data_IF_466339635935
#
_entry.id   IF_466339635935
#
_cell.length_a   1.000
_cell.length_b   1.000
_cell.length_c   1.000
_cell.angle_alpha   90.00
_cell.angle_beta   90.00
_cell.angle_gamma   90.00
#
_symmetry.space_group_name_H-M   'P 1'
#
loop_
_entity.id
_entity.type
_entity.pdbx_description
1 polymer ?
#
# COMPACT_ATOMS: atom_id res chain seq x y z
N UNK A 1 10.88 16.95 -20.68
CA UNK A 1 11.00 16.85 -19.23
C UNK A 1 9.46 15.92 -19.10
N UNK A 2 9.69 14.55 -19.24
CA UNK A 2 8.16 13.57 -19.11
C UNK A 2 8.45 13.23 -17.39
N UNK A 3 6.67 13.85 -17.17
CA UNK A 3 6.44 12.96 -16.10
C UNK A 3 6.27 11.93 -16.45
N UNK A 4 6.90 10.62 -15.25
CA UNK A 4 6.97 9.58 -15.01
C UNK A 4 5.38 9.04 -15.19
N UNK A 5 4.43 8.34 -16.41
CA UNK A 5 3.48 8.32 -16.64
C UNK A 5 2.82 7.17 -15.99
N UNK A 6 3.43 6.39 -14.89
CA UNK A 6 3.00 5.53 -13.84
C UNK A 6 3.58 5.40 -12.68
N UNK A 7 2.44 6.15 -11.89
CA UNK A 7 2.66 5.10 -9.98
C UNK A 7 2.43 4.28 -10.14
N UNK A 8 3.73 3.85 -10.14
CA UNK A 8 4.05 1.78 -9.68
C UNK A 8 3.91 1.94 -8.28
N UNK A 9 2.92 1.43 -7.76
CA UNK A 9 2.98 1.27 -6.26
C UNK A 9 3.37 -0.46 -5.86
N UNK A 10 3.16 -1.27 -7.25
CA UNK A 10 3.67 -2.59 -6.61
C UNK A 10 5.33 -2.51 -6.30
N UNK A 11 6.10 -2.03 -7.14
CA UNK A 11 7.57 -1.69 -7.42
C UNK A 11 7.72 -1.25 -6.18
N UNK A 12 7.61 -0.13 -5.50
CA UNK A 12 7.84 0.22 -4.72
C UNK A 12 7.65 -0.24 -3.45
N UNK A 13 6.17 -1.11 -3.21
CA UNK A 13 5.88 -1.84 -2.06
C UNK A 13 7.19 -2.85 -2.15
N UNK A 14 7.29 -3.81 -3.13
CA UNK A 14 8.42 -4.68 -3.54
C UNK A 14 9.74 -4.48 -2.76
N UNK A 15 10.32 -2.99 -2.74
CA UNK A 15 11.45 -2.62 -2.62
C UNK A 15 11.42 -2.54 -0.94
N UNK A 16 10.12 -1.80 -0.60
CA UNK A 16 9.96 -1.60 0.92
C UNK A 16 9.90 -2.88 1.66
N UNK A 17 9.20 -4.12 1.61
CA UNK A 17 9.38 -5.43 1.67
C UNK A 17 10.75 -6.20 2.07
N UNK A 18 11.47 -5.64 0.87
CA UNK A 18 12.72 -6.22 0.76
C UNK A 18 13.86 -5.92 1.68
N UNK A 19 13.38 -4.62 2.46
CA UNK A 19 14.19 -4.66 3.55
C UNK A 19 13.89 -4.94 4.62
N UNK A 20 12.72 -6.12 4.94
CA UNK A 20 12.39 -6.61 5.96
C UNK A 20 11.63 -5.76 7.21
N UNK A 21 11.02 -4.84 6.80
CA UNK A 21 10.49 -3.86 8.09
C UNK A 21 9.73 -4.32 8.59
N UNK A 22 9.32 -3.88 9.83
CA UNK A 22 8.45 -4.66 10.69
C UNK A 22 7.35 -3.84 10.55
N UNK A 23 6.79 -2.92 9.63
CA UNK A 23 5.61 -2.31 9.23
C UNK A 23 6.24 -1.40 8.11
N UNK A 24 4.84 -0.86 7.22
CA UNK A 24 5.17 -0.27 6.43
C UNK A 24 4.47 1.06 6.49
N UNK A 25 4.72 1.97 6.15
CA UNK A 25 3.53 3.29 5.87
C UNK A 25 3.29 3.65 4.41
N UNK A 26 2.03 3.65 3.97
CA UNK A 26 2.05 4.38 2.53
C UNK A 26 0.89 5.08 2.09
N UNK A 27 1.39 6.18 2.24
CA UNK A 27 0.60 7.74 2.04
C UNK A 27 0.65 7.48 0.47
N UNK A 28 -0.71 7.89 0.16
CA UNK A 28 -1.66 7.72 -1.22
C UNK A 28 -2.99 8.62 -1.40
N UNK A 29 -3.14 9.27 -1.99
CA UNK A 29 -4.24 9.71 -2.47
C UNK A 29 -5.26 9.13 -3.16
N UNK A 30 -5.29 7.70 -2.88
CA UNK A 30 -6.01 6.76 -3.08
C UNK A 30 -5.88 6.36 -4.81
N UNK A 31 -5.42 6.88 -5.72
CA UNK A 31 -5.27 6.42 -7.21
C UNK A 31 -4.18 5.12 -7.25
N UNK A 32 -4.47 4.06 -6.98
CA UNK A 32 -3.58 3.24 -6.90
C UNK A 32 -4.42 2.98 -8.49
N UNK A 33 -4.28 3.19 -9.09
CA UNK A 33 -4.11 2.76 -10.74
C UNK A 33 -3.29 1.26 -10.65
N UNK A 34 -4.19 -0.47 -11.02
CA UNK A 34 -3.12 -1.51 -11.38
C UNK A 34 -3.41 -2.43 -10.57
N UNK A 35 -3.14 -3.91 -10.65
CA UNK A 35 -2.77 -5.08 -10.18
C UNK A 35 -2.10 -4.76 -8.33
N UNK A 36 -1.93 -3.74 -8.49
CA UNK A 36 -0.72 -3.79 -6.87
C UNK A 36 -1.61 -4.06 -6.11
N UNK A 37 -2.97 -4.49 -5.85
CA UNK A 37 -3.53 -5.46 -4.40
C UNK A 37 -3.29 -7.22 -4.65
N UNK A 38 -3.24 -7.53 -5.94
CA UNK A 38 -2.92 -8.81 -6.15
C UNK A 38 -1.44 -9.13 -6.19
N UNK A 39 -0.66 -8.54 -6.36
CA UNK A 39 0.79 -8.39 -6.30
C UNK A 39 1.23 -8.05 -4.63
N UNK A 40 0.33 -6.86 -4.08
CA UNK A 40 0.74 -7.21 -2.45
C UNK A 40 0.25 -8.67 -1.69
N UNK A 41 -0.92 -9.16 -2.19
CA UNK A 41 -1.19 -9.87 -1.39
C UNK A 41 0.21 -11.43 -2.08
N UNK A 42 0.22 -11.01 -2.67
CA UNK A 42 1.45 -12.57 -3.41
C UNK A 42 2.76 -12.21 -2.68
N UNK A 43 3.05 -11.32 -2.82
CA UNK A 43 4.66 -10.56 -1.91
C UNK A 43 4.78 -10.39 -0.24
N UNK A 44 3.20 -10.31 -0.02
CA UNK A 44 3.08 -9.88 1.67
C UNK A 44 2.24 -11.36 2.23
N UNK A 45 2.20 -12.14 1.20
CA UNK A 45 1.37 -13.81 2.01
C UNK A 45 2.46 -14.30 3.17
N UNK A 46 1.35 -14.43 4.24
CA UNK A 46 2.51 -15.18 5.51
C UNK A 46 2.61 -16.68 4.63
N UNK A 47 3.75 -16.86 5.18
CA UNK A 47 3.90 -18.22 4.72
C UNK A 47 4.77 -19.49 5.99
N UNK A 48 4.91 -20.51 5.95
CA UNK A 48 5.46 -20.82 6.97
C UNK A 48 6.84 -20.44 7.52
N UNK A 49 7.54 -19.49 7.04
CA UNK A 49 8.72 -18.83 7.06
C UNK A 49 9.04 -17.55 7.40
N UNK A 50 8.08 -16.60 7.21
CA UNK A 50 7.65 -15.45 6.90
C UNK A 50 6.52 -15.08 7.13
N UNK A 51 6.66 -13.80 8.46
CA UNK A 51 5.55 -13.13 8.83
C UNK A 51 5.18 -11.87 7.78
N UNK A 52 3.68 -12.08 7.66
CA UNK A 52 3.36 -11.20 7.02
C UNK A 52 3.63 -9.29 8.01
N UNK A 53 3.77 -8.53 6.78
CA UNK A 53 4.44 -7.38 7.21
C UNK A 53 3.04 -6.30 7.47
N UNK A 54 2.49 -5.71 8.45
CA UNK A 54 1.46 -4.85 8.60
C UNK A 54 1.63 -3.66 7.79
N UNK A 55 1.00 -3.13 6.86
CA UNK A 55 0.79 -1.89 6.27
C UNK A 55 -0.24 -0.72 6.46
N UNK A 56 -0.03 0.26 7.17
CA UNK A 56 -0.97 1.08 6.99
C UNK A 56 -0.95 1.98 5.74
N UNK A 57 -2.18 2.50 6.00
CA UNK A 57 -2.55 3.25 4.40
C UNK A 57 -2.44 4.24 4.89
N UNK A 58 -2.00 5.54 4.65
CA UNK A 58 -2.40 7.09 4.71
C UNK A 58 -3.33 7.50 3.84
N UNK A 59 -4.74 8.21 3.44
CA UNK A 59 -5.57 8.79 2.44
C UNK A 59 -5.01 10.48 2.97
N UNK A 60 -4.52 10.57 1.43
CA UNK A 60 -3.90 12.32 1.31
C UNK A 60 -5.81 13.09 0.39
N UNK A 61 -6.06 13.93 0.86
CA UNK A 61 -7.03 14.71 0.61
C UNK A 61 -8.34 14.46 -0.13
N UNK A 62 -8.22 12.97 -0.96
CA UNK A 62 -9.69 12.85 -1.33
C UNK A 62 -10.02 12.01 -0.99
N UNK A 63 -11.46 11.41 -0.98
CA UNK A 63 -12.32 10.08 -1.05
C UNK A 63 -12.18 8.82 -2.15
N UNK A 64 -11.44 9.30 -2.95
CA UNK A 64 -11.38 8.44 -4.11
C UNK A 64 -10.39 7.53 -3.91
N UNK A 65 -10.12 6.69 -4.14
CA UNK A 65 -9.45 5.00 -3.37
C UNK A 65 -9.17 4.80 -2.37
N UNK A 66 -10.12 5.37 -1.67
CA UNK A 66 -10.06 5.01 -0.18
C UNK A 66 -10.18 3.64 0.23
N UNK A 67 -11.53 2.52 -0.78
CA UNK A 67 -11.86 1.45 -0.77
C UNK A 67 -10.49 0.25 -1.26
N UNK A 68 -9.96 1.04 -1.84
CA UNK A 68 -8.25 0.43 -2.19
C UNK A 68 -7.14 0.27 -1.15
N UNK A 69 -7.05 1.28 -0.48
CA UNK A 69 -6.17 1.74 0.57
C UNK A 69 -6.79 1.13 2.02
N UNK A 70 -8.06 0.88 1.79
CA UNK A 70 -8.53 0.26 3.47
C UNK A 70 -8.38 -1.12 2.73
N UNK A 71 -8.40 -2.03 1.78
CA UNK A 71 -8.31 -3.51 1.46
C UNK A 71 -6.80 -3.52 1.53
N UNK A 72 -5.55 -2.57 1.44
CA UNK A 72 -4.24 -2.96 1.43
C UNK A 72 -4.24 -3.23 2.94
N UNK A 73 -5.09 -2.15 4.21
CA UNK A 73 -4.77 -2.64 5.06
C UNK A 73 -5.27 -3.43 5.62
N UNK A 74 -6.39 -3.43 5.42
CA UNK A 74 -6.74 -4.96 6.16
C UNK A 74 -6.40 -6.24 5.83
N UNK A 75 -5.63 -6.51 4.55
CA UNK A 75 -5.30 -8.03 4.00
C UNK A 75 -3.96 -7.79 4.88
N UNK A 76 -3.18 -7.15 4.95
CA UNK A 76 -2.18 -6.94 5.63
C UNK A 76 -2.28 -6.77 7.24
N UNK A 77 -3.24 -6.47 7.60
CA UNK A 77 -3.24 -6.56 9.47
C UNK A 77 -2.61 -4.70 9.97
N UNK A 78 -2.52 -4.25 8.42
CA UNK A 78 -2.34 -2.76 9.29
C UNK A 78 -3.90 -1.93 9.44
N UNK A 79 -3.57 -0.53 9.26
CA UNK A 79 -4.30 0.61 9.63
C UNK A 79 -4.90 1.11 8.67
N UNK A 80 -6.14 1.75 8.39
CA UNK A 80 -6.33 2.99 7.48
C UNK A 80 -6.48 4.17 8.36
N UNK A 81 -5.97 5.55 7.76
CA UNK A 81 -5.76 6.68 8.24
C UNK A 81 -6.57 7.51 6.86
N UNK A 82 -7.69 8.08 7.27
CA UNK A 82 -7.84 9.25 6.33
C UNK A 82 -7.28 11.14 6.75
N UNK A 83 -6.30 11.42 6.15
CA UNK A 83 -6.25 12.35 6.61
C UNK A 83 -7.72 13.99 5.54
N UNK A 84 -8.20 14.51 6.85
CA UNK A 84 -8.49 15.91 5.82
C UNK A 84 -7.78 17.07 6.38
N UNK A 85 -8.09 17.64 4.61
CA UNK A 85 -7.43 18.39 4.37
C UNK A 85 -7.88 19.86 5.27
N UNK A 86 -7.43 20.29 6.16
CA UNK A 86 -7.40 21.48 7.18
C UNK A 86 -8.05 23.02 5.68
#
# INVERSE_FOLDING_TARGET
RTLGRATMPAEALQVALSLNPDAVFLLSDGELQDESLLMLRMINAPNSTTRQIPIHTISLFSGEGWWTLQQIAADSGGSFTPVAGN
#
